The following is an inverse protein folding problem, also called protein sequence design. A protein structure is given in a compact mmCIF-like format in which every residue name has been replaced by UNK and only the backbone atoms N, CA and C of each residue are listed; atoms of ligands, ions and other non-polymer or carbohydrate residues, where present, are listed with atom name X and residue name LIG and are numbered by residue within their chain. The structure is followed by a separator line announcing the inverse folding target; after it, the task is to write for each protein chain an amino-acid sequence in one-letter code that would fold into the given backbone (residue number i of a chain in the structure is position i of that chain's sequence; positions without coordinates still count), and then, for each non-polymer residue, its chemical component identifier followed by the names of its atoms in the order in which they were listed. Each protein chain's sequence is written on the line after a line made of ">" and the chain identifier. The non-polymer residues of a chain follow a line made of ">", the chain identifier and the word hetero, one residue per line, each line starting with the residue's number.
data_IF_598165262410
#
_entry.id   IF_598165262410
#
_cell.length_a   1.000
_cell.length_b   1.000
_cell.length_c   1.000
_cell.angle_alpha   90.00
_cell.angle_beta   90.00
_cell.angle_gamma   90.00
#
_symmetry.space_group_name_H-M   'P 1'
#
loop_
_entity.id
_entity.type
_entity.pdbx_description
1 polymer ?
#
# COMPACT_ATOMS: atom_id res chain seq x y z
N UNK A 1 5.78 -12.50 -2.94
CA UNK A 1 5.25 -12.75 -1.77
C UNK A 1 4.21 -11.98 -1.67
N UNK A 2 3.54 -11.10 -2.04
CA UNK A 2 2.01 -10.56 -1.85
C UNK A 2 1.08 -11.71 -2.44
N UNK A 3 1.46 -11.94 -3.40
CA UNK A 3 0.45 -12.86 -4.20
C UNK A 3 0.00 -14.37 -3.15
N UNK A 4 1.42 -14.50 -2.30
CA UNK A 4 1.28 -15.83 -2.10
C UNK A 4 0.28 -15.78 -0.62
N UNK A 5 0.74 -14.41 -0.08
CA UNK A 5 -0.26 -13.84 0.95
C UNK A 5 -1.52 -14.41 0.30
N UNK A 6 -2.14 -13.35 -0.67
CA UNK A 6 -3.50 -13.60 -0.99
C UNK A 6 -3.72 -15.31 -1.22
N UNK A 7 -3.23 -15.85 -1.87
CA UNK A 7 -3.84 -17.52 -1.71
C UNK A 7 -3.77 -18.26 -0.81
N UNK A 8 -2.60 -17.91 0.08
CA UNK A 8 -2.82 -18.46 1.12
C UNK A 8 -4.16 -18.02 2.39
N UNK A 9 -4.33 -16.93 2.38
CA UNK A 9 -5.68 -15.99 3.07
C UNK A 9 -6.55 -16.98 2.59
N UNK A 10 -6.83 -16.75 1.43
CA UNK A 10 -8.08 -17.48 0.43
C UNK A 10 -8.25 -18.95 1.23
N UNK A 11 -7.19 -19.98 1.62
CA UNK A 11 -7.24 -21.33 2.12
C UNK A 11 -7.51 -21.22 3.64
N UNK A 12 -7.41 -19.81 3.94
CA UNK A 12 -6.86 -20.48 5.66
C UNK A 12 -8.09 -19.46 6.61
N UNK A 13 -8.18 -18.10 5.87
CA UNK A 13 -8.60 -17.27 6.73
C UNK A 13 -10.14 -16.18 5.70
N UNK A 14 -10.87 -16.46 5.37
CA UNK A 14 -11.64 -15.92 4.53
C UNK A 14 -12.14 -14.90 4.88
N UNK A 15 -12.27 -14.03 6.06
CA UNK A 15 -12.65 -12.85 7.00
C UNK A 15 -11.39 -11.90 6.99
N UNK A 16 -10.59 -12.57 6.61
CA UNK A 16 -9.37 -11.40 6.32
C UNK A 16 -9.13 -10.21 5.29
N UNK A 17 -9.51 -9.02 5.48
CA UNK A 17 -9.29 -7.97 4.70
C UNK A 17 -7.89 -7.67 3.86
N UNK A 18 -7.63 -7.56 2.50
CA UNK A 18 -6.23 -7.05 2.05
C UNK A 18 -6.51 -6.33 1.05
N UNK A 19 -5.79 -5.30 1.60
CA UNK A 19 -4.93 -4.21 0.36
C UNK A 19 -3.81 -4.33 -0.02
N UNK A 20 -3.43 -3.41 -0.95
CA UNK A 20 -2.34 -3.38 -1.41
C UNK A 20 -2.38 -1.26 -2.36
N UNK A 21 -1.45 -1.08 -1.45
CA UNK A 21 -1.33 0.65 -1.65
C UNK A 21 0.56 0.68 -2.12
N UNK A 22 0.47 1.16 -3.63
CA UNK A 22 1.92 1.28 -4.02
C UNK A 22 2.28 3.39 -3.50
N UNK A 23 3.17 3.52 -3.35
CA UNK A 23 3.65 4.84 -3.23
C UNK A 23 5.10 5.04 -3.59
N UNK A 24 5.52 5.69 -3.92
CA UNK A 24 6.40 6.46 -5.03
C UNK A 24 6.50 6.21 -6.72
N UNK A 25 5.13 6.45 -6.83
CA UNK A 25 4.57 6.30 -8.30
C UNK A 25 3.95 7.72 -8.98
N UNK A 26 4.39 7.27 -10.32
CA UNK A 26 4.12 8.30 -11.12
C UNK A 26 2.71 9.38 -10.77
N UNK A 27 1.88 8.36 -11.40
CA UNK A 27 0.38 7.91 -11.05
C UNK A 27 -0.03 8.43 -9.57
N UNK A 28 -1.09 9.05 -9.21
CA UNK A 28 -1.98 8.59 -8.33
C UNK A 28 -2.94 7.83 -8.04
N UNK A 29 -3.51 7.34 -7.39
CA UNK A 29 -5.26 6.92 -7.14
C UNK A 29 -5.56 6.85 -5.73
N UNK A 30 -5.97 7.98 -5.44
CA UNK A 30 -6.76 7.46 -3.83
C UNK A 30 -7.49 8.54 -3.42
N UNK A 31 -7.89 8.16 -2.17
CA UNK A 31 -9.38 9.19 -1.52
C UNK A 31 -9.28 10.67 -1.55
N UNK A 32 -7.82 11.29 -1.52
CA UNK A 32 -7.70 12.81 -1.32
C UNK A 32 -6.79 12.96 -2.18
N UNK A 33 -6.41 12.53 -3.16
CA UNK A 33 -5.41 12.70 -4.20
C UNK A 33 -4.38 12.90 -3.82
N UNK A 34 -3.55 12.57 -2.43
CA UNK A 34 -2.56 12.76 -2.78
C UNK A 34 -1.29 12.27 -3.65
N UNK A 35 -0.46 12.75 -4.27
CA UNK A 35 0.40 12.23 -5.17
C UNK A 35 0.90 11.72 -5.05
N UNK A 36 1.54 10.66 -5.74
CA UNK A 36 2.76 9.29 -5.42
C UNK A 36 2.41 8.80 -4.75
N UNK A 37 0.95 8.32 -4.41
CA UNK A 37 0.47 7.02 -4.00
C UNK A 37 -0.87 6.90 -4.77
N UNK A 38 -0.34 5.36 -4.66
CA UNK A 38 -1.77 4.56 -5.67
C UNK A 38 -2.36 3.22 -4.88
N UNK A 39 -3.69 3.13 -4.73
CA UNK A 39 -4.26 2.42 -3.98
C UNK A 39 -4.53 1.45 -5.39
N UNK A 40 -3.80 0.79 -5.34
CA UNK A 40 -4.49 -1.06 -6.43
C UNK A 40 -5.31 -1.53 -5.89
N UNK A 41 -5.36 -2.07 -4.64
CA UNK A 41 -6.86 -2.86 -4.40
C UNK A 41 -7.35 -2.05 -2.75
N UNK A 42 -8.26 -1.85 -2.50
CA UNK A 42 -8.89 -1.72 -1.17
C UNK A 42 -9.01 -2.74 -0.35
N UNK A 43 -8.97 -1.96 1.07
CA UNK A 43 -9.56 -3.69 2.12
C UNK A 43 -10.56 -4.13 2.20
N UNK A 44 -10.49 -5.67 1.74
CA UNK A 44 -11.81 -6.19 1.25
C UNK A 44 -11.09 -7.91 1.27
N UNK A 45 -12.28 -8.79 0.81
CA UNK A 45 -11.55 -9.95 1.27
C UNK A 45 -11.07 -10.76 -0.49
N UNK A 46 -9.72 -11.70 -0.16
CA UNK A 46 -8.69 -12.30 -0.83
C UNK A 46 -9.71 -12.62 -2.32
N UNK A 47 -9.23 -12.99 -3.44
CA UNK A 47 -9.96 -13.27 -4.22
C UNK A 47 -8.98 -13.65 -4.91
N UNK A 48 -9.99 -14.89 -6.69
CA UNK A 48 -8.85 -14.70 -7.64
C UNK A 48 -8.97 -13.40 -8.47
N UNK A 49 -9.32 -13.13 -8.91
CA UNK A 49 -9.39 -11.99 -9.70
C UNK A 49 -8.26 -10.98 -9.17
N UNK A 50 -8.46 -10.45 -7.86
CA UNK A 50 -7.41 -9.78 -7.27
C UNK A 50 -5.92 -10.61 -7.12
N UNK A 51 -5.76 -11.87 -6.87
CA UNK A 51 -4.64 -12.97 -7.22
C UNK A 51 -4.36 -12.38 -8.69
N UNK A 52 -4.92 -12.69 -9.65
CA UNK A 52 -4.67 -12.26 -11.27
C UNK A 52 -4.71 -11.21 -11.72
N UNK A 53 -5.19 -10.09 -11.24
CA UNK A 53 -4.04 -8.82 -10.90
C UNK A 53 -2.89 -8.42 -10.58
N UNK A 54 -2.84 -9.28 -9.27
CA UNK A 54 -1.46 -9.02 -8.98
C UNK A 54 -0.03 -9.76 -9.73
N UNK A 55 -0.40 -10.78 -10.29
CA UNK A 55 0.02 -11.67 -11.47
C UNK A 55 0.69 -10.75 -12.95
N UNK A 56 0.17 -9.61 -13.53
CA UNK A 56 0.47 -8.91 -14.00
C UNK A 56 1.71 -8.12 -14.00
N UNK A 57 1.49 -7.69 -12.53
CA UNK A 57 2.88 -6.95 -12.41
C UNK A 57 4.53 -8.51 -11.82
N UNK A 58 4.07 -9.64 -12.00
CA UNK A 58 5.10 -10.23 -12.29
C UNK A 58 6.71 -10.77 -13.07
N UNK A 59 7.48 -10.20 -12.91
CA UNK A 59 8.73 -11.16 -13.42
C UNK A 59 8.77 -9.91 -14.14
N UNK A 60 9.74 -9.55 -15.38
CA UNK A 60 10.31 -8.53 -16.64
C UNK A 60 9.21 -8.12 -17.65
N UNK A 61 8.40 -8.50 -17.84
CA UNK A 61 6.95 -8.34 -18.50
C UNK A 61 6.34 -7.40 -17.04
N UNK A 62 5.62 -7.52 -16.29
CA UNK A 62 4.78 -7.34 -15.43
C UNK A 62 5.68 -5.85 -14.56
N UNK A 63 7.31 -5.76 -14.72
CA UNK A 63 8.17 -4.20 -14.47
C UNK A 63 7.54 -3.43 -15.52
N UNK A 64 7.72 -4.00 -16.86
CA UNK A 64 7.80 -2.76 -18.36
C UNK A 64 6.46 -2.66 -17.69
N UNK A 65 5.63 -3.13 -17.41
CA UNK A 65 3.62 -2.59 -17.31
C UNK A 65 3.70 -2.07 -16.13
N UNK A 66 3.95 -2.45 -14.90
CA UNK A 66 4.05 -1.23 -13.93
C UNK A 66 4.80 0.02 -14.61
N UNK A 67 5.72 0.28 -14.84
CA UNK A 67 6.30 1.36 -15.31
C UNK A 67 5.06 2.43 -16.20
N UNK A 68 4.89 1.42 -17.29
CA UNK A 68 4.02 2.36 -18.34
C UNK A 68 2.61 2.52 -17.63
N UNK A 69 2.08 1.70 -16.90
CA UNK A 69 1.06 1.93 -16.07
C UNK A 69 0.93 3.07 -14.75
N UNK A 70 1.08 2.58 -13.78
CA UNK A 70 1.88 3.46 -12.80
C UNK A 70 2.99 4.39 -12.59
N UNK A 71 3.84 4.25 -13.15
CA UNK A 71 5.47 4.66 -13.19
C UNK A 71 6.07 4.96 -11.80
N UNK A 72 6.83 5.15 -11.92
CA UNK A 72 7.79 5.61 -10.63
C UNK A 72 8.65 7.46 -10.36
N UNK A 73 7.99 7.54 -9.41
CA UNK A 73 8.66 8.38 -9.26
C UNK A 73 9.53 8.81 -7.72
N UNK A 74 10.76 9.43 -7.56
CA UNK A 74 11.35 9.73 -6.06
C UNK A 74 10.90 10.76 -5.19
N UNK A 75 9.55 11.55 -5.55
CA UNK A 75 9.26 12.57 -5.13
C UNK A 75 8.23 12.45 -4.25
N UNK A 76 8.01 10.89 -3.45
CA UNK A 76 7.39 10.68 -2.91
C UNK A 76 7.16 11.16 -1.06
N UNK A 77 6.17 11.21 -0.39
CA UNK A 77 5.80 11.29 1.04
C UNK A 77 5.17 10.21 1.87
N UNK A 78 6.22 9.46 2.35
CA UNK A 78 5.98 8.42 3.47
C UNK A 78 5.01 8.59 4.07
N UNK A 79 4.86 9.92 4.86
CA UNK A 79 3.84 10.41 5.85
C UNK A 79 1.98 10.11 4.84
N UNK A 80 2.21 10.75 3.93
CA UNK A 80 0.65 10.46 2.83
C UNK A 80 0.38 9.25 2.70
N UNK A 81 1.28 8.45 2.16
CA UNK A 81 1.28 6.70 2.50
C UNK A 81 0.53 6.14 3.69
N UNK A 82 1.59 6.35 4.47
CA UNK A 82 1.02 5.97 5.62
C UNK A 82 -0.23 6.58 6.00
N UNK A 83 -0.84 8.04 5.98
CA UNK A 83 -2.44 8.65 6.19
C UNK A 83 -3.16 7.82 5.34
N UNK A 84 -3.01 7.02 3.80
CA UNK A 84 -3.98 6.60 2.94
C UNK A 84 -4.58 5.07 3.62
N UNK A 85 -3.00 4.15 4.23
CA UNK A 85 -2.93 3.35 5.36
C UNK A 85 -4.18 3.39 6.54
N UNK A 86 -3.97 4.45 6.75
CA UNK A 86 -5.12 4.99 7.91
C UNK A 86 -6.29 4.73 8.02
N UNK A 87 -6.65 5.51 6.63
CA UNK A 87 -7.58 5.76 5.79
C UNK A 87 -8.56 4.71 5.66
N UNK A 88 -7.61 3.44 4.65
CA UNK A 88 -8.24 2.28 4.40
C UNK A 88 -8.84 1.87 5.96
N UNK A 89 -8.05 1.81 6.72
CA UNK A 89 -8.75 1.13 7.94
C UNK A 89 -10.26 1.68 8.49
N UNK A 90 -9.94 3.07 8.58
CA UNK A 90 -11.14 3.52 9.19
C UNK A 90 -11.99 3.48 8.38
N UNK A 91 -12.14 3.50 6.77
CA UNK A 91 -13.51 3.08 5.71
C UNK A 91 -13.76 1.59 5.85
N UNK A 92 -13.36 0.92 6.47
CA UNK A 92 -13.87 -0.62 6.73
C UNK A 92 -14.63 -0.63 7.91
N UNK A 93 -16.43 -0.65 7.69
CA UNK A 93 -17.25 -0.98 8.38
C UNK A 93 -17.54 -1.89 9.35
N UNK A 94 -16.48 -3.17 9.16
CA UNK A 94 -16.55 -4.62 10.00
C UNK A 94 -15.40 -3.92 10.86
N UNK A 95 -15.74 -4.31 12.40
CA UNK A 95 -15.29 -4.58 13.50
C UNK A 95 -13.69 -5.11 13.31
N UNK A 96 -12.39 -4.95 13.12
CA UNK A 96 -11.30 -5.74 12.73
C UNK A 96 -10.62 -5.86 13.77
N UNK A 97 -9.90 -7.34 14.54
CA UNK A 97 -9.41 -7.51 15.67
C UNK A 97 -8.06 -6.93 15.06
N UNK A 98 -7.31 -7.26 14.30
CA UNK A 98 -5.83 -6.44 13.97
C UNK A 98 -5.79 -5.60 12.82
N UNK A 99 -5.27 -4.59 12.79
CA UNK A 99 -4.73 -3.78 11.67
C UNK A 99 -2.97 -3.87 11.69
N UNK A 100 -2.98 -4.28 10.70
CA UNK A 100 -0.83 -4.22 10.08
C UNK A 100 -1.25 -3.62 8.81
N UNK A 101 0.38 -2.71 8.50
CA UNK A 101 0.93 -2.75 7.69
C UNK A 101 2.31 -3.23 7.64
N UNK A 102 2.34 -4.11 6.27
CA UNK A 102 3.53 -4.90 5.87
C UNK A 102 4.10 -3.83 4.87
N UNK A 103 5.12 -2.71 5.48
CA UNK A 103 6.53 -1.96 4.22
C UNK A 103 7.08 -3.11 3.69
N UNK A 104 7.25 -2.80 2.29
CA UNK A 104 8.71 -3.42 1.53
C UNK A 104 9.58 -2.19 0.65
N UNK A 105 10.53 -2.26 1.02
CA UNK A 105 11.04 -1.25 0.76
C UNK A 105 12.32 -1.89 0.37
N UNK A 106 13.73 -1.02 0.09
CA UNK A 106 14.92 -1.19 0.34
C UNK A 106 15.53 0.15 0.34
N UNK A 107 14.79 1.33 0.46
CA UNK A 107 15.61 2.21 0.99
C UNK A 107 15.33 2.65 2.62
N UNK A 108 16.28 2.39 3.11
CA UNK A 108 16.88 2.78 4.71
C UNK A 108 15.97 4.37 4.92
N UNK A 109 16.37 5.42 3.81
CA UNK A 109 16.56 6.53 4.29
C UNK A 109 15.78 7.18 3.34
N UNK A 110 14.51 7.53 3.14
CA UNK A 110 13.53 7.86 1.78
C UNK A 110 13.45 9.14 1.90
N UNK A 111 13.73 10.00 2.80
CA UNK A 111 13.46 10.99 3.24
C UNK A 111 14.58 12.23 3.69
N UNK A 112 16.36 11.57 3.11
CA UNK A 112 17.29 12.02 3.51
C UNK A 112 17.13 13.69 3.18
N UNK A 113 17.20 14.93 4.21
CA UNK A 113 17.31 16.26 3.61
C UNK A 113 15.65 17.17 3.60
N UNK A 114 15.21 16.03 3.97
CA UNK A 114 13.70 16.67 3.91
C UNK A 114 12.71 16.88 5.48
N UNK A 115 13.35 17.39 6.45
CA UNK A 115 12.78 17.53 7.74
C UNK A 115 11.48 17.17 8.01
N UNK A 116 10.81 17.85 6.88
CA UNK A 116 9.15 18.08 7.15
C UNK A 116 8.41 16.94 6.81
N UNK A 117 9.07 15.94 5.48
CA UNK A 117 8.46 14.75 5.63
C UNK A 117 8.67 13.72 6.04
N UNK A 118 10.31 13.89 6.72
CA UNK A 118 10.58 12.88 7.49
C UNK A 118 9.59 13.20 9.14
N UNK A 119 9.61 14.17 9.96
CA UNK A 119 8.29 14.35 10.84
C UNK A 119 7.04 14.12 10.78
N UNK A 120 6.39 14.44 9.22
CA UNK A 120 5.49 13.91 8.95
C UNK A 120 5.20 12.33 8.66
N UNK A 121 5.80 11.54 8.61
CA UNK A 121 6.56 10.68 8.48
C UNK A 121 5.81 9.82 9.81
N UNK A 122 7.16 10.15 10.47
CA UNK A 122 7.19 9.85 12.10
C UNK A 122 5.31 9.81 12.99
N UNK A 123 4.89 11.35 12.66
CA UNK A 123 3.67 11.15 13.23
C UNK A 123 2.67 10.62 12.79
N UNK A 124 2.88 10.16 11.50
CA UNK A 124 1.79 9.28 11.19
C UNK A 124 1.72 7.72 11.67
N UNK A 125 3.50 7.49 11.91
CA UNK A 125 3.83 6.14 12.20
C UNK A 125 3.27 6.10 13.06
N UNK A 126 3.77 7.35 14.56
CA UNK A 126 2.91 6.97 16.23
C UNK A 126 1.29 7.04 15.93
N UNK A 127 0.81 7.90 15.32
CA UNK A 127 -0.92 7.69 15.52
C UNK A 127 -1.13 6.20 14.82
N UNK A 128 -0.99 5.67 13.90
CA UNK A 128 -0.67 4.15 13.41
C UNK A 128 -0.63 3.31 14.61
N UNK A 129 0.57 3.37 15.12
CA UNK A 129 0.26 2.72 16.63
C UNK A 129 -0.50 2.76 17.58
N UNK A 130 -0.81 3.61 17.97
CA UNK A 130 -2.32 3.91 18.73
C UNK A 130 -3.72 3.65 18.67
N UNK A 131 -4.02 3.45 17.19
CA UNK A 131 -4.83 2.93 16.82
C UNK A 131 -5.63 1.31 16.66
#
# INVERSE_FOLDING_TARGET
>A
CIRSVYTSKIINSERDLLGVVFFGTDKHKNSVNFEHVYVLHELDTPGAKRVLELDKYKGKKGRAYFNENIGHSKDFSLGHALWICANLFSDVKLRMSHKRIMLFTNDDHPHVGDSTKINLAFTKASDLRET
#
